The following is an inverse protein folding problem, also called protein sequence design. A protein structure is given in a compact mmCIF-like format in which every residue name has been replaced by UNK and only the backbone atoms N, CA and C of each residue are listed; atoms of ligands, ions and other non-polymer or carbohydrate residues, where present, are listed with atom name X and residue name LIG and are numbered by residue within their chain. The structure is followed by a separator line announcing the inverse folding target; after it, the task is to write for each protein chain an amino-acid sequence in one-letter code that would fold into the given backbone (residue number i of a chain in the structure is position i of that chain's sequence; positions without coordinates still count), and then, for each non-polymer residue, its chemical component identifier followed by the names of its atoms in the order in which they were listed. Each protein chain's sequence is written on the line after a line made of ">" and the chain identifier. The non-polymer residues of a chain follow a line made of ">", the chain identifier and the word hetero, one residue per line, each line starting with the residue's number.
data_IF_025077259543
#
_entry.id   IF_025077259543
#
_cell.length_a   1.000
_cell.length_b   1.000
_cell.length_c   1.000
_cell.angle_alpha   90.00
_cell.angle_beta   90.00
_cell.angle_gamma   90.00
#
_symmetry.space_group_name_H-M   'P 1'
#
loop_
_entity.id
_entity.type
_entity.pdbx_description
1 polymer ?
#
# COMPACT_ATOMS: atom_id res chain seq x y z
N UNK A 1 9.04 -69.40 -12.71
CA UNK A 1 9.16 -68.68 -12.23
C UNK A 1 10.19 -67.52 -12.76
N UNK A 2 9.75 -66.33 -13.27
CA UNK A 2 10.21 -65.54 -14.15
C UNK A 2 11.40 -64.33 -12.97
N UNK A 3 12.34 -64.06 -12.88
CA UNK A 3 13.34 -63.21 -11.98
C UNK A 3 13.09 -62.38 -12.81
N UNK A 4 12.27 -61.13 -12.40
CA UNK A 4 12.40 -59.78 -12.95
C UNK A 4 13.91 -59.34 -12.63
N UNK A 5 14.39 -58.30 -13.51
CA UNK A 5 15.67 -58.03 -13.66
C UNK A 5 15.92 -56.67 -13.11
N UNK A 6 15.56 -56.09 -11.69
CA UNK A 6 15.94 -54.85 -10.93
C UNK A 6 17.05 -54.27 -11.75
N UNK A 7 16.65 -53.77 -12.89
CA UNK A 7 17.58 -52.38 -13.16
C UNK A 7 18.24 -51.21 -12.17
N UNK A 8 19.56 -51.24 -11.69
CA UNK A 8 19.51 -50.38 -10.66
C UNK A 8 20.35 -49.09 -11.31
N UNK A 9 19.89 -47.73 -11.02
CA UNK A 9 20.49 -46.42 -11.26
C UNK A 9 21.94 -46.16 -11.47
N UNK A 10 22.21 -45.62 -12.51
CA UNK A 10 23.85 -45.64 -12.90
C UNK A 10 23.93 -44.30 -12.03
N UNK A 11 25.34 -44.17 -11.39
CA UNK A 11 26.03 -43.35 -10.95
C UNK A 11 26.21 -42.09 -11.43
N UNK A 12 26.66 -42.25 -12.80
CA UNK A 12 26.36 -41.07 -13.69
C UNK A 12 25.23 -40.41 -13.92
N UNK A 13 24.11 -41.93 -13.74
CA UNK A 13 22.35 -40.81 -14.31
C UNK A 13 21.90 -40.19 -12.97
N UNK A 14 22.20 -40.54 -11.94
CA UNK A 14 22.08 -39.95 -10.43
C UNK A 14 22.85 -38.57 -10.41
N UNK A 15 24.05 -38.68 -11.20
CA UNK A 15 24.86 -37.12 -11.19
C UNK A 15 24.65 -35.84 -12.23
N UNK A 16 23.92 -36.70 -12.93
CA UNK A 16 23.18 -36.30 -14.22
C UNK A 16 21.77 -35.27 -13.71
N UNK A 17 21.14 -35.29 -13.36
CA UNK A 17 19.84 -35.85 -12.30
C UNK A 17 20.24 -34.71 -11.28
N UNK A 18 21.53 -35.05 -10.59
CA UNK A 18 21.55 -33.66 -9.51
C UNK A 18 21.84 -32.19 -10.12
N UNK A 19 22.79 -32.15 -11.22
CA UNK A 19 23.25 -31.00 -11.75
C UNK A 19 22.15 -30.45 -12.93
N UNK A 20 21.48 -30.89 -12.70
CA UNK A 20 20.06 -30.38 -13.67
C UNK A 20 19.06 -29.95 -12.53
N UNK A 21 18.64 -30.58 -11.68
CA UNK A 21 17.85 -30.58 -10.11
C UNK A 21 18.59 -28.84 -9.64
N UNK A 22 20.17 -28.85 -9.54
CA UNK A 22 20.77 -27.65 -9.08
C UNK A 22 20.82 -26.19 -10.33
N UNK A 23 20.64 -26.41 -11.36
CA UNK A 23 20.16 -25.12 -12.62
C UNK A 23 18.83 -24.78 -12.28
N UNK A 24 17.55 -25.75 -12.22
CA UNK A 24 16.63 -25.22 -12.07
C UNK A 24 16.09 -24.59 -10.97
N UNK A 25 16.74 -25.21 -9.81
CA UNK A 25 16.84 -24.73 -8.25
C UNK A 25 17.17 -23.25 -8.17
N UNK A 26 18.24 -22.96 -9.03
CA UNK A 26 18.49 -21.73 -8.66
C UNK A 26 18.29 -20.63 -9.78
N UNK A 27 17.13 -20.69 -10.50
CA UNK A 27 16.18 -19.92 -11.33
C UNK A 27 14.98 -19.67 -11.11
N UNK A 28 14.63 -20.75 -9.91
CA UNK A 28 13.50 -20.52 -9.42
C UNK A 28 13.58 -19.53 -8.07
N UNK A 29 14.70 -19.77 -7.26
CA UNK A 29 15.24 -19.28 -6.22
C UNK A 29 15.12 -17.53 -6.46
N UNK A 30 15.40 -17.03 -7.72
CA UNK A 30 15.76 -15.41 -8.13
C UNK A 30 14.13 -14.70 -8.29
N UNK A 31 13.31 -15.72 -8.92
CA UNK A 31 12.19 -15.00 -9.11
C UNK A 31 11.36 -15.39 -8.03
N UNK A 32 11.30 -15.64 -7.25
CA UNK A 32 10.79 -16.19 -5.71
C UNK A 32 10.59 -14.50 -4.72
N UNK A 33 11.83 -14.64 -4.66
CA UNK A 33 12.24 -13.13 -4.05
C UNK A 33 11.52 -11.99 -4.92
N UNK A 34 11.60 -11.37 -6.28
CA UNK A 34 11.36 -10.35 -6.97
C UNK A 34 9.18 -10.44 -7.31
N UNK A 35 9.01 -11.70 -6.85
CA UNK A 35 7.41 -11.51 -6.30
C UNK A 35 7.18 -11.47 -4.79
N UNK A 36 7.76 -12.02 -4.11
CA UNK A 36 7.69 -11.42 -3.08
C UNK A 36 7.96 -10.30 -1.94
N UNK A 37 8.72 -9.51 -2.95
CA UNK A 37 9.12 -8.22 -2.89
C UNK A 37 7.86 -6.97 -3.30
N UNK A 38 7.39 -7.80 -4.82
CA UNK A 38 5.90 -6.69 -5.07
C UNK A 38 4.88 -7.15 -4.46
N UNK A 39 4.61 -8.42 -3.72
CA UNK A 39 3.55 -8.37 -2.58
C UNK A 39 2.99 -7.59 -1.52
N UNK A 40 4.58 -7.56 -1.14
CA UNK A 40 4.80 -6.77 0.10
C UNK A 40 4.29 -5.00 0.04
N UNK A 41 4.77 -4.84 -1.50
CA UNK A 41 3.80 -3.23 -2.17
C UNK A 41 3.21 -2.99 -2.43
N UNK A 42 2.04 -4.02 -2.87
CA UNK A 42 0.94 -4.57 -3.24
C UNK A 42 -0.12 -4.45 -1.83
N UNK A 43 0.91 -4.68 -0.52
CA UNK A 43 0.18 -5.33 0.59
C UNK A 43 -0.14 -4.06 1.75
N UNK A 44 1.44 -3.25 1.18
CA UNK A 44 1.56 -2.07 2.35
C UNK A 44 0.09 -0.81 1.24
N UNK A 45 -0.11 -0.87 0.04
CA UNK A 45 -0.47 -0.08 -0.60
C UNK A 45 -1.82 -0.09 -0.21
N UNK A 46 -2.44 -1.17 -0.46
CA UNK A 46 -3.83 -1.75 0.00
C UNK A 46 -4.13 -1.44 1.58
N UNK A 47 -3.47 -1.56 2.65
CA UNK A 47 -3.34 -1.18 3.67
C UNK A 47 -3.69 0.25 4.22
N UNK A 48 -2.94 1.55 3.32
CA UNK A 48 -3.15 2.88 3.36
C UNK A 48 -4.21 3.38 2.51
N UNK A 49 -4.61 2.06 1.55
CA UNK A 49 -5.93 2.82 0.64
C UNK A 49 -7.02 2.51 1.92
N UNK A 50 -6.95 1.26 2.19
CA UNK A 50 -8.43 0.90 3.20
C UNK A 50 -8.61 2.17 4.43
N UNK A 51 -7.56 2.33 5.07
CA UNK A 51 -7.35 3.85 6.15
C UNK A 51 -7.92 5.08 5.27
N UNK A 52 -7.44 5.39 4.17
CA UNK A 52 -7.51 6.45 3.34
C UNK A 52 -9.12 6.72 3.00
N UNK A 53 -9.58 5.46 2.30
CA UNK A 53 -11.09 5.12 1.58
C UNK A 53 -11.94 5.75 3.53
N UNK A 54 -11.57 4.66 4.02
CA UNK A 54 -12.16 5.06 5.81
C UNK A 54 -12.22 6.71 6.00
N UNK A 55 -10.92 7.14 5.98
CA UNK A 55 -11.19 8.42 6.18
C UNK A 55 -11.93 9.58 5.48
N UNK A 56 -12.09 9.38 3.69
CA UNK A 56 -12.62 9.73 3.03
C UNK A 56 -14.63 9.45 3.25
N UNK A 57 -14.90 8.77 3.70
CA UNK A 57 -16.13 8.34 4.01
C UNK A 57 -16.37 9.02 5.45
N UNK A 58 -15.41 9.27 6.62
CA UNK A 58 -15.67 9.75 7.58
C UNK A 58 -15.92 11.43 7.34
N UNK A 59 -14.97 12.08 6.45
CA UNK A 59 -15.14 13.38 5.73
C UNK A 59 -16.62 13.47 5.36
N UNK A 60 -17.51 12.38 4.32
CA UNK A 60 -18.33 12.13 3.69
C UNK A 60 -19.43 12.33 4.67
N UNK A 61 -19.41 11.52 6.18
CA UNK A 61 -20.54 11.88 6.95
C UNK A 61 -21.00 13.06 7.85
N UNK A 62 -19.26 13.23 7.68
CA UNK A 62 -19.15 14.95 8.95
C UNK A 62 -18.46 16.26 8.49
N UNK A 63 -18.03 15.94 7.40
CA UNK A 63 -17.50 17.19 6.63
C UNK A 63 -16.42 17.67 7.37
N UNK A 64 -15.63 17.03 8.04
CA UNK A 64 -14.08 17.38 8.54
C UNK A 64 -14.11 15.83 8.95
N UNK A 65 -11.92 15.67 8.81
CA UNK A 65 -11.15 14.34 9.00
C UNK A 65 -11.51 14.57 10.41
N UNK A 66 -11.06 13.34 11.06
CA UNK A 66 -10.71 13.10 12.52
C UNK A 66 -9.20 13.54 12.95
N UNK A 67 -9.06 14.47 13.79
CA UNK A 67 -7.72 14.34 13.97
C UNK A 67 -6.96 13.37 14.73
N UNK A 68 -6.01 13.06 14.62
CA UNK A 68 -4.91 12.13 14.64
C UNK A 68 -3.78 12.57 14.29
N UNK A 69 -2.41 11.81 15.50
CA UNK A 69 -0.76 12.32 15.35
C UNK A 69 -0.23 10.77 14.76
N UNK A 70 -0.83 9.64 14.50
CA UNK A 70 -0.09 8.53 14.60
C UNK A 70 -0.75 7.33 13.35
N UNK A 71 -1.00 6.73 12.61
CA UNK A 71 -1.19 5.65 11.86
C UNK A 71 -1.84 4.13 12.95
N UNK A 72 -1.44 4.19 14.04
CA UNK A 72 -1.57 3.52 14.87
C UNK A 72 -3.02 3.70 15.61
N UNK A 73 -2.98 5.36 16.16
CA UNK A 73 -4.24 5.51 16.89
C UNK A 73 -5.58 5.84 15.60
N UNK A 74 -5.31 5.17 14.28
CA UNK A 74 -6.51 5.43 13.25
C UNK A 74 -6.78 4.15 12.93
N UNK A 75 -6.06 3.22 13.51
CA UNK A 75 -6.65 1.74 13.24
C UNK A 75 -6.91 0.80 14.32
N UNK A 76 -6.75 1.70 15.70
CA UNK A 76 -6.91 0.68 17.21
C UNK A 76 -8.35 0.80 17.05
N UNK A 77 -9.06 -0.48 17.93
CA UNK A 77 -10.16 -0.70 18.08
C UNK A 77 -11.06 0.71 19.01
N UNK A 78 -10.23 1.23 19.80
CA UNK A 78 -10.77 2.61 20.47
C UNK A 78 -11.20 3.68 19.47
N UNK A 79 -10.60 3.67 17.86
CA UNK A 79 -10.24 5.02 16.72
C UNK A 79 -11.87 4.85 16.23
N UNK A 80 -12.15 6.33 16.41
CA UNK A 80 -13.72 6.95 15.86
C UNK A 80 -13.85 6.05 14.28
N UNK A 81 -13.00 5.96 13.64
CA UNK A 81 -12.81 5.12 12.45
C UNK A 81 -13.46 3.39 12.38
N UNK A 82 -12.87 3.13 13.52
CA UNK A 82 -13.32 1.86 14.15
C UNK A 82 -14.56 1.59 14.51
N UNK A 83 -15.03 2.47 15.07
CA UNK A 83 -16.29 2.29 15.92
C UNK A 83 -17.47 2.83 15.20
N UNK A 84 -17.37 3.88 14.17
CA UNK A 84 -18.33 4.31 13.21
C UNK A 84 -18.35 3.00 11.84
N UNK A 85 -17.52 1.92 11.78
CA UNK A 85 -17.15 1.06 10.91
C UNK A 85 -16.64 1.46 9.49
N UNK A 86 -16.19 2.49 9.38
CA UNK A 86 -15.50 2.96 8.32
C UNK A 86 -14.50 2.10 7.98
N UNK A 87 -13.79 1.61 8.94
CA UNK A 87 -12.84 0.61 8.88
C UNK A 87 -13.00 -0.63 9.75
N UNK A 88 -12.14 -1.61 9.23
CA UNK A 88 -12.25 -2.65 10.25
C UNK A 88 -11.49 -3.02 11.69
N UNK A 89 -12.06 -3.78 12.42
CA UNK A 89 -11.18 -3.58 13.44
C UNK A 89 -10.00 -4.89 13.16
N UNK A 90 -9.31 -4.52 13.60
CA UNK A 90 -7.90 -5.75 13.26
C UNK A 90 -6.90 -4.72 12.08
N UNK A 91 -6.86 -4.12 11.71
CA UNK A 91 -6.00 -3.44 10.25
C UNK A 91 -4.53 -3.13 10.43
N UNK A 92 -3.82 -3.64 10.36
CA UNK A 92 -2.74 -3.75 10.83
C UNK A 92 -1.84 -2.39 10.97
N UNK A 93 -1.30 -2.67 12.23
CA UNK A 93 -0.56 -0.89 12.52
C UNK A 93 0.81 -0.74 11.82
N UNK A 94 1.60 -1.63 11.36
CA UNK A 94 2.59 -2.08 10.75
C UNK A 94 2.53 -2.50 9.10
N UNK A 95 3.47 -1.86 8.38
CA UNK A 95 3.94 -2.47 7.07
C UNK A 95 4.42 -3.82 6.92
N UNK A 96 4.54 -3.99 5.63
CA UNK A 96 4.70 -5.74 5.62
C UNK A 96 6.18 -6.24 5.98
N UNK A 97 6.93 -5.03 6.26
CA UNK A 97 8.69 -5.34 6.80
C UNK A 97 8.74 -4.72 8.46
N UNK A 98 7.51 -4.26 9.18
CA UNK A 98 7.34 -4.44 10.34
C UNK A 98 7.77 -3.07 10.57
N UNK A 99 8.19 -1.65 10.10
CA UNK A 99 7.92 -0.59 10.75
C UNK A 99 6.15 -0.02 10.50
N UNK A 100 6.33 0.99 11.16
CA UNK A 100 5.26 1.65 11.20
C UNK A 100 4.94 2.73 10.46
N UNK A 101 3.61 2.71 10.09
CA UNK A 101 3.16 3.46 8.79
C UNK A 101 3.51 5.31 9.48
N UNK A 102 4.10 6.40 8.27
CA UNK A 102 3.58 8.18 9.06
C UNK A 102 2.65 7.93 8.56
N UNK A 103 1.64 8.62 9.41
CA UNK A 103 0.40 9.59 9.20
C UNK A 103 0.27 10.59 10.26
N UNK A 104 -0.64 11.19 9.60
CA UNK A 104 -1.53 12.20 10.78
C UNK A 104 -2.12 12.34 9.69
N UNK A 105 -3.47 13.20 10.87
CA UNK A 105 -4.70 13.79 10.11
C UNK A 105 -4.95 15.30 11.39
N UNK A 106 -5.82 15.87 9.85
CA UNK A 106 -6.61 17.31 10.43
C UNK A 106 -7.74 17.40 10.60
N UNK A 107 -8.59 18.21 10.77
CA UNK A 107 -9.98 18.83 10.25
C UNK A 107 -9.96 18.63 8.62
N UNK A 108 -9.20 18.80 8.15
CA UNK A 108 -9.37 19.41 6.71
C UNK A 108 -8.28 19.08 5.24
N UNK A 109 -7.60 18.03 6.41
CA UNK A 109 -6.59 17.26 5.31
C UNK A 109 -5.96 15.98 6.08
N UNK A 110 -5.47 14.64 5.76
CA UNK A 110 -4.62 13.92 5.91
C UNK A 110 -3.80 13.52 5.19
N UNK A 111 -2.36 12.84 5.76
CA UNK A 111 -1.34 12.35 4.83
C UNK A 111 -1.16 11.00 5.60
N UNK A 112 -0.59 10.22 4.85
CA UNK A 112 -0.54 8.81 4.99
C UNK A 112 1.08 8.08 4.06
N UNK A 113 1.74 7.40 4.98
CA UNK A 113 2.87 7.37 3.98
C UNK A 113 3.62 5.90 4.50
N UNK A 114 3.68 5.64 3.79
CA UNK A 114 4.03 4.09 4.14
C UNK A 114 6.21 4.30 3.78
N UNK A 115 7.13 3.64 4.77
CA UNK A 115 8.66 4.02 3.95
C UNK A 115 8.93 3.24 3.63
N UNK A 116 8.59 2.34 3.03
CA UNK A 116 8.86 0.73 2.50
C UNK A 116 9.91 -0.17 2.64
N UNK A 117 10.42 -1.00 1.67
CA UNK A 117 11.86 -1.67 2.15
C UNK A 117 13.04 -1.32 2.93
N UNK A 118 13.25 -1.05 3.90
CA UNK A 118 14.08 -0.43 5.20
C UNK A 118 15.80 -1.30 4.39
N UNK A 119 15.49 -2.16 3.42
CA UNK A 119 16.71 -3.06 2.95
C UNK A 119 17.29 -2.09 1.69
N UNK A 120 16.27 -0.81 0.76
CA UNK A 120 15.86 -0.79 -0.23
C UNK A 120 15.79 0.76 -0.15
N UNK A 121 16.53 1.87 0.11
CA UNK A 121 16.64 2.94 0.44
C UNK A 121 16.09 3.78 -0.68
N UNK A 122 16.13 3.13 -1.63
CA UNK A 122 15.32 3.86 -3.15
C UNK A 122 13.67 3.77 -2.79
N UNK A 123 13.47 2.76 -2.35
CA UNK A 123 11.51 2.67 -2.01
C UNK A 123 11.25 3.56 -1.45
N UNK A 124 11.81 4.43 -0.59
CA UNK A 124 11.18 5.29 0.25
C UNK A 124 10.80 6.54 -1.26
N UNK A 125 11.31 7.04 -1.81
CA UNK A 125 10.77 7.92 -2.72
C UNK A 125 9.95 7.66 -3.99
N UNK A 126 9.40 6.36 -3.81
CA UNK A 126 8.10 5.79 -4.37
C UNK A 126 7.16 6.24 -4.30
N UNK A 127 6.60 7.35 -4.81
CA UNK A 127 5.76 8.38 -4.69
C UNK A 127 4.33 8.15 -4.49
N UNK A 128 4.15 6.45 -5.45
CA UNK A 128 2.64 5.98 -4.69
C UNK A 128 2.50 5.08 -3.66
N UNK A 129 3.48 5.29 -2.35
CA UNK A 129 3.49 4.77 -0.81
C UNK A 129 2.93 6.11 -0.70
N UNK A 130 2.83 7.51 -0.40
CA UNK A 130 2.12 8.45 -0.18
C UNK A 130 0.31 8.77 -0.43
N UNK A 131 -0.60 8.43 0.11
CA UNK A 131 -2.07 8.74 -0.44
C UNK A 131 -2.41 10.19 0.96
N UNK A 132 -3.10 10.95 0.08
CA UNK A 132 -3.70 12.68 0.52
C UNK A 132 -5.01 12.58 -0.08
N UNK A 133 -6.17 13.44 0.42
CA UNK A 133 -7.10 13.31 0.18
C UNK A 133 -7.46 12.95 -1.17
N UNK A 134 -8.40 12.23 -1.52
CA UNK A 134 -9.22 12.84 -2.83
C UNK A 134 -9.89 13.99 -3.16
N UNK A 135 -8.79 15.52 -3.96
CA UNK A 135 -9.33 16.62 -4.20
C UNK A 135 -10.57 17.12 -4.94
N UNK A 136 -11.69 16.13 -4.47
CA UNK A 136 -12.73 16.07 -4.73
C UNK A 136 -14.01 16.98 -4.08
N UNK A 137 -13.77 17.53 -2.71
CA UNK A 137 -14.12 17.98 -1.73
C UNK A 137 -13.43 19.64 -1.29
N UNK A 138 -13.40 20.24 -2.15
CA UNK A 138 -13.24 21.48 -1.94
C UNK A 138 -14.57 22.29 -3.33
N UNK A 139 -15.38 22.09 -2.21
CA UNK A 139 -16.56 23.10 -3.15
C UNK A 139 -16.57 24.66 -2.06
N UNK A 140 -15.56 24.66 -1.71
CA UNK A 140 -15.34 25.96 -1.54
C UNK A 140 -14.42 26.85 -1.99
N UNK A 141 -13.37 26.19 -3.10
CA UNK A 141 -13.05 27.52 -3.65
C UNK A 141 -13.65 27.51 -5.30
N UNK A 142 -14.67 26.87 -5.41
CA UNK A 142 -15.36 26.64 -6.74
C UNK A 142 -16.36 28.53 -6.84
N UNK A 143 -16.41 28.75 -6.21
CA UNK A 143 -16.92 30.09 -5.42
C UNK A 143 -16.10 31.72 -5.63
N UNK A 144 -14.66 31.37 -5.86
CA UNK A 144 -13.60 32.19 -5.70
C UNK A 144 -13.57 33.01 -7.67
N UNK A 145 -13.69 31.87 -8.32
CA UNK A 145 -13.18 32.06 -9.40
C UNK A 145 -14.38 32.53 -10.10
N UNK A 146 -15.37 33.40 -9.60
CA UNK A 146 -16.97 33.89 -10.79
C UNK A 146 -16.91 35.42 -10.07
N UNK A 147 -15.82 35.82 -9.54
CA UNK A 147 -15.93 37.08 -9.49
C UNK A 147 -14.88 38.18 -9.76
N UNK A 148 -14.65 38.59 -11.04
CA UNK A 148 -13.86 39.38 -11.79
C UNK A 148 -13.70 39.33 -13.03
N UNK A 149 -14.62 40.13 -14.04
CA UNK A 149 -14.82 39.83 -15.04
C UNK A 149 -15.73 41.81 -15.81
N UNK A 150 -15.69 42.52 -15.17
CA UNK A 150 -16.53 43.66 -15.70
C UNK A 150 -15.41 43.98 -17.01
N UNK A 151 -15.99 44.35 -18.23
CA UNK A 151 -15.51 44.86 -19.29
C UNK A 151 -15.63 46.21 -18.93
N UNK A 152 -14.94 47.23 -19.04
CA UNK A 152 -14.62 48.56 -18.83
C UNK A 152 -15.25 49.05 -20.66
N UNK A 153 -16.05 49.37 -20.67
CA UNK A 153 -16.52 50.37 -21.87
C UNK A 153 -15.86 51.81 -21.85
N UNK A 154 -15.05 51.92 -22.89
CA UNK A 154 -14.50 53.14 -23.30
C UNK A 154 -15.78 54.09 -24.04
N UNK A 155 -15.88 54.93 -23.68
CA UNK A 155 -16.52 56.01 -24.58
C UNK A 155 -15.20 57.01 -25.54
N UNK A 156 -15.44 57.19 -26.66
CA UNK A 156 -15.45 58.31 -27.53
C UNK A 156 -14.07 58.90 -27.37
#
# INVERSE_FOLDING_TARGET
>A
MNKKRQTGFSLLELLVAMMILAVIGTLGFTQMKKHSAKARHIKAKANMDIVGDGLDQYYMKHGSFPDFTSYEAMVEPSSVLVKESVIRVNEPAKDPWGQAYEARSSKTTYFLKCLGDPSNPDDADLGWFTREPTKTASAADANAQQGGGTPAETPK
#
